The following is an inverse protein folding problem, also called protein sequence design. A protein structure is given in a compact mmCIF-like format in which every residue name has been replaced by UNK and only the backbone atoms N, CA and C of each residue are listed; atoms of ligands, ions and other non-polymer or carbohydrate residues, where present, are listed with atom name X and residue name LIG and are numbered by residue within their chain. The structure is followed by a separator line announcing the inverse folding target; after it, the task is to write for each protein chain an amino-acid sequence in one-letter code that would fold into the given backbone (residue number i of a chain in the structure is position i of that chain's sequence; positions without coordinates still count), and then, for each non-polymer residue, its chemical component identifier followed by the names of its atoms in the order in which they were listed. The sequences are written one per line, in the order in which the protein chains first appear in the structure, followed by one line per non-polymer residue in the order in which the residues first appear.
data_IF_869840922390
#
_entry.id   IF_869840922390
#
_cell.length_a   1.000
_cell.length_b   1.000
_cell.length_c   1.000
_cell.angle_alpha   90.00
_cell.angle_beta   90.00
_cell.angle_gamma   90.00
#
_symmetry.space_group_name_H-M   'P 1'
#
loop_
_entity.id
_entity.type
_entity.pdbx_description
1 polymer ?
#
# COMPACT_ATOMS: atom_id res chain seq x y z
N UNK A 1 -46.74 -48.70 -75.50
CA UNK A 1 -45.39 -48.21 -74.94
C UNK A 1 -46.67 -47.52 -73.24
N UNK A 2 -46.33 -47.97 -72.48
CA UNK A 2 -47.33 -47.96 -70.91
C UNK A 2 -47.00 -46.71 -70.68
N UNK A 3 -47.74 -45.47 -70.85
CA UNK A 3 -47.51 -44.09 -70.57
C UNK A 3 -47.01 -44.22 -68.95
N UNK A 4 -46.01 -43.33 -68.27
CA UNK A 4 -45.63 -43.60 -67.35
C UNK A 4 -47.19 -43.41 -66.20
N UNK A 5 -48.41 -42.89 -66.82
CA UNK A 5 -49.43 -42.48 -65.91
C UNK A 5 -50.13 -43.56 -65.55
N UNK A 6 -50.01 -44.42 -66.48
CA UNK A 6 -51.01 -45.97 -66.54
C UNK A 6 -49.99 -47.04 -65.55
N UNK A 7 -48.82 -46.85 -65.32
CA UNK A 7 -48.40 -47.47 -64.33
C UNK A 7 -48.40 -46.96 -62.87
N UNK A 8 -48.41 -45.81 -62.72
CA UNK A 8 -48.94 -45.32 -61.42
C UNK A 8 -50.37 -45.61 -60.82
N UNK A 9 -51.20 -45.45 -62.09
CA UNK A 9 -52.65 -46.25 -61.48
C UNK A 9 -53.31 -47.20 -61.27
N UNK A 10 -52.27 -48.12 -61.07
CA UNK A 10 -51.49 -49.85 -60.88
C UNK A 10 -51.59 -50.05 -59.62
N UNK A 11 -51.20 -48.76 -58.82
CA UNK A 11 -50.10 -49.04 -57.73
C UNK A 11 -51.43 -48.53 -56.59
N UNK A 12 -51.71 -49.26 -55.89
CA UNK A 12 -52.31 -49.65 -54.56
C UNK A 12 -52.86 -47.88 -53.94
N UNK A 13 -53.79 -47.59 -53.03
CA UNK A 13 -53.69 -46.10 -52.59
C UNK A 13 -53.00 -46.38 -51.29
N UNK A 14 -52.69 -47.76 -51.31
CA UNK A 14 -52.39 -48.03 -49.80
C UNK A 14 -50.57 -47.29 -49.57
N UNK A 15 -50.42 -48.14 -50.68
CA UNK A 15 -48.80 -47.52 -51.05
C UNK A 15 -48.52 -46.17 -51.35
N UNK A 16 -49.22 -45.38 -52.29
CA UNK A 16 -49.02 -44.07 -52.21
C UNK A 16 -49.21 -43.60 -50.56
N UNK A 17 -50.01 -43.43 -49.71
CA UNK A 17 -50.21 -43.66 -48.53
C UNK A 17 -49.16 -43.61 -47.64
N UNK A 18 -48.64 -44.71 -47.52
CA UNK A 18 -47.42 -45.19 -47.33
C UNK A 18 -46.08 -44.30 -47.54
N UNK A 19 -45.77 -43.89 -48.70
CA UNK A 19 -45.01 -43.36 -49.43
C UNK A 19 -44.83 -41.87 -49.36
N UNK A 20 -46.28 -41.33 -48.78
CA UNK A 20 -46.47 -39.35 -48.20
C UNK A 20 -46.34 -39.71 -46.93
N UNK A 21 -46.81 -40.61 -46.43
CA UNK A 21 -46.15 -40.51 -44.99
C UNK A 21 -45.01 -40.74 -44.68
N UNK A 22 -44.18 -41.76 -45.60
CA UNK A 22 -42.93 -41.71 -45.20
C UNK A 22 -42.31 -40.06 -45.77
N UNK A 23 -42.46 -39.76 -46.47
CA UNK A 23 -41.87 -38.18 -46.67
C UNK A 23 -42.27 -37.30 -45.97
N UNK A 24 -43.47 -37.05 -45.44
CA UNK A 24 -43.62 -36.45 -44.57
C UNK A 24 -43.20 -36.41 -42.87
N UNK A 25 -42.89 -37.68 -42.74
CA UNK A 25 -41.98 -38.07 -41.53
C UNK A 25 -40.94 -37.79 -41.71
N UNK A 26 -39.72 -38.25 -43.24
CA UNK A 26 -38.05 -37.51 -43.31
C UNK A 26 -38.87 -35.93 -43.21
N UNK A 27 -39.41 -35.60 -43.93
CA UNK A 27 -39.46 -34.09 -43.84
C UNK A 27 -39.53 -33.31 -42.24
N UNK A 28 -40.27 -33.87 -41.60
CA UNK A 28 -40.79 -33.58 -40.22
C UNK A 28 -39.58 -33.50 -39.69
N UNK A 29 -38.74 -34.37 -39.36
CA UNK A 29 -37.45 -35.20 -39.16
C UNK A 29 -36.38 -33.85 -38.91
N UNK A 30 -36.04 -33.74 -40.95
CA UNK A 30 -35.04 -32.76 -41.56
C UNK A 30 -35.57 -31.10 -40.63
N UNK A 31 -36.71 -30.81 -40.65
CA UNK A 31 -37.30 -29.49 -40.38
C UNK A 31 -36.91 -29.58 -38.91
N UNK A 32 -37.00 -30.25 -37.89
CA UNK A 32 -36.21 -30.69 -36.56
C UNK A 32 -35.00 -30.38 -35.98
N UNK A 33 -34.48 -31.53 -36.77
CA UNK A 33 -33.10 -31.33 -36.63
C UNK A 33 -32.32 -30.22 -36.91
N UNK A 34 -32.89 -29.21 -38.20
CA UNK A 34 -32.51 -28.27 -38.62
C UNK A 34 -32.40 -27.25 -37.46
N UNK A 35 -33.97 -27.42 -36.98
CA UNK A 35 -34.38 -26.23 -35.63
C UNK A 35 -33.35 -26.49 -34.63
N UNK A 36 -33.74 -28.09 -34.40
CA UNK A 36 -32.34 -28.24 -33.14
C UNK A 36 -30.77 -27.73 -33.53
N UNK A 37 -30.42 -27.98 -34.38
CA UNK A 37 -29.13 -26.99 -34.60
C UNK A 37 -28.79 -25.73 -34.37
N UNK A 38 -30.07 -25.13 -35.04
CA UNK A 38 -30.14 -23.55 -34.97
C UNK A 38 -29.93 -23.35 -33.77
N UNK A 39 -30.65 -23.60 -32.84
CA UNK A 39 -30.99 -23.16 -31.70
C UNK A 39 -29.59 -23.67 -30.61
N UNK A 40 -29.24 -25.03 -30.96
CA UNK A 40 -27.72 -25.58 -30.31
C UNK A 40 -26.56 -24.75 -30.32
N UNK A 41 -26.46 -24.12 -31.24
CA UNK A 41 -25.44 -22.96 -32.00
C UNK A 41 -25.64 -21.97 -31.34
N UNK A 42 -27.29 -21.35 -31.36
CA UNK A 42 -27.54 -20.03 -30.60
C UNK A 42 -27.21 -20.38 -29.25
N UNK A 43 -27.30 -21.42 -28.47
CA UNK A 43 -26.97 -22.03 -26.96
C UNK A 43 -25.48 -21.88 -26.68
N UNK A 44 -24.70 -22.26 -27.92
CA UNK A 44 -23.72 -22.63 -27.31
C UNK A 44 -22.86 -21.16 -27.64
N UNK A 45 -23.57 -20.19 -28.94
CA UNK A 45 -22.50 -18.49 -28.69
C UNK A 45 -23.31 -17.72 -27.35
N UNK A 46 -23.96 -18.07 -26.84
CA UNK A 46 -24.43 -17.21 -25.45
C UNK A 46 -23.74 -18.07 -24.32
N UNK A 47 -23.59 -19.11 -24.19
CA UNK A 47 -22.80 -19.62 -23.28
C UNK A 47 -21.35 -19.57 -22.97
N UNK A 48 -20.51 -19.29 -24.80
CA UNK A 48 -19.53 -18.87 -24.63
C UNK A 48 -19.23 -17.30 -24.18
N UNK A 49 -20.49 -16.58 -24.44
CA UNK A 49 -20.26 -14.69 -24.20
C UNK A 49 -20.28 -15.07 -22.72
N UNK A 50 -21.26 -15.94 -21.95
CA UNK A 50 -21.23 -15.70 -20.90
C UNK A 50 -20.00 -15.67 -19.89
N UNK A 51 -19.38 -17.15 -20.33
CA UNK A 51 -18.28 -17.94 -19.99
C UNK A 51 -17.41 -16.87 -20.09
N UNK A 52 -16.76 -16.16 -21.48
CA UNK A 52 -15.97 -15.11 -21.32
C UNK A 52 -16.44 -13.79 -20.82
N UNK A 53 -17.60 -13.73 -20.41
CA UNK A 53 -17.99 -12.19 -18.92
C UNK A 53 -17.20 -12.83 -17.85
N UNK A 54 -17.55 -14.11 -17.28
CA UNK A 54 -17.54 -14.10 -16.15
C UNK A 54 -15.78 -14.78 -15.95
N UNK A 55 -15.31 -15.20 -16.79
CA UNK A 55 -13.70 -15.23 -16.85
C UNK A 55 -12.96 -13.57 -17.20
N UNK A 56 -13.49 -13.06 -17.64
CA UNK A 56 -12.77 -11.24 -17.58
C UNK A 56 -13.46 -10.98 -16.31
N UNK A 57 -15.23 -10.76 -15.70
CA UNK A 57 -15.16 -10.43 -14.18
C UNK A 57 -14.04 -10.91 -13.51
N UNK A 58 -13.93 -12.55 -13.38
CA UNK A 58 -13.38 -12.64 -12.32
C UNK A 58 -11.93 -12.35 -11.79
N UNK A 59 -11.21 -12.34 -13.52
CA UNK A 59 -9.65 -11.91 -13.39
C UNK A 59 -9.91 -10.51 -12.44
N UNK A 60 -11.14 -9.51 -12.89
CA UNK A 60 -10.48 -8.18 -12.68
C UNK A 60 -11.09 -8.32 -11.20
N UNK A 61 -12.02 -9.13 -10.60
CA UNK A 61 -12.03 -8.70 -9.08
C UNK A 61 -10.55 -9.52 -8.28
N UNK A 62 -10.19 -10.54 -8.81
CA UNK A 62 -8.83 -10.94 -8.20
C UNK A 62 -7.69 -9.29 -8.15
N UNK A 63 -7.36 -8.95 -9.33
CA UNK A 63 -6.72 -7.89 -9.75
C UNK A 63 -7.09 -6.81 -8.84
N UNK A 64 -8.60 -6.34 -8.75
CA UNK A 64 -8.59 -4.69 -8.00
C UNK A 64 -8.78 -4.78 -6.63
N UNK A 65 -9.06 -6.46 -5.92
CA UNK A 65 -8.78 -6.57 -4.81
C UNK A 65 -7.28 -6.52 -3.79
N UNK A 66 -6.30 -7.23 -4.91
CA UNK A 66 -4.90 -6.79 -4.95
C UNK A 66 -4.48 -5.29 -4.96
N UNK A 67 -5.05 -4.73 -5.55
CA UNK A 67 -4.81 -3.48 -5.67
C UNK A 67 -5.49 -2.98 -4.68
N UNK A 68 -6.39 -3.33 -4.27
CA UNK A 68 -7.02 -2.64 -2.55
C UNK A 68 -6.35 -2.70 -1.56
N UNK A 69 -5.99 -3.94 -1.38
CA UNK A 69 -5.06 -4.80 -0.36
C UNK A 69 -3.44 -4.03 -0.48
N UNK A 70 -3.18 -3.66 -1.83
CA UNK A 70 -1.79 -3.20 -1.88
C UNK A 70 -1.50 -1.65 -1.56
N UNK A 71 -2.60 -1.17 -1.91
CA UNK A 71 -2.95 0.52 -1.55
C UNK A 71 -3.01 0.65 -0.22
N UNK A 72 -3.85 -0.22 0.71
CA UNK A 72 -3.88 -0.36 2.33
C UNK A 72 -2.63 -0.37 3.05
N UNK A 73 -1.70 -1.37 2.69
CA UNK A 73 -0.36 -1.45 3.05
C UNK A 73 0.88 -0.43 2.43
N UNK A 74 0.68 -0.06 1.66
CA UNK A 74 1.69 1.34 1.17
C UNK A 74 0.67 2.71 1.83
N UNK A 75 -0.55 3.03 2.17
CA UNK A 75 -0.72 3.93 2.91
C UNK A 75 -0.38 3.76 4.16
N UNK A 76 -0.75 2.32 5.18
CA UNK A 76 -0.22 2.39 6.38
C UNK A 76 1.54 2.53 6.66
N UNK A 77 2.15 2.84 5.58
CA UNK A 77 3.73 3.00 5.69
C UNK A 77 3.63 4.58 6.04
N UNK A 78 2.72 5.57 6.23
CA UNK A 78 2.73 6.93 6.32
C UNK A 78 2.57 7.31 7.81
N UNK A 79 2.26 6.79 8.74
CA UNK A 79 1.83 6.70 10.05
C UNK A 79 2.89 6.17 10.17
N UNK A 80 2.96 4.99 10.11
CA UNK A 80 4.04 4.23 10.85
C UNK A 80 5.27 4.82 10.41
N UNK A 81 5.88 5.95 9.78
CA UNK A 81 7.27 6.85 9.23
C UNK A 81 7.83 7.63 11.25
N UNK A 82 6.32 7.82 11.94
CA UNK A 82 6.38 8.47 12.83
C UNK A 82 7.27 7.78 14.50
N UNK A 83 7.19 5.91 14.06
CA UNK A 83 8.23 5.16 14.76
C UNK A 83 9.34 5.55 13.98
N UNK A 84 10.72 5.95 14.55
CA UNK A 84 11.98 6.10 14.47
C UNK A 84 12.70 4.49 13.82
N UNK A 85 12.03 3.54 14.63
CA UNK A 85 12.61 2.26 14.73
C UNK A 85 12.30 1.39 13.69
N UNK A 86 10.80 1.85 12.75
CA UNK A 86 10.58 1.42 11.54
C UNK A 86 11.54 1.62 10.44
N UNK A 87 12.11 0.23 10.02
CA UNK A 87 13.49 0.41 9.45
C UNK A 87 12.72 0.38 8.07
N UNK A 88 14.03 0.39 6.86
CA UNK A 88 14.26 0.95 5.58
C UNK A 88 13.43 -0.86 4.54
N UNK A 89 13.94 -2.17 5.77
CA UNK A 89 13.09 -2.73 5.38
C UNK A 89 11.92 -3.27 5.64
N UNK A 90 11.28 -2.66 7.00
CA UNK A 90 9.75 -2.83 6.95
C UNK A 90 9.09 -2.26 5.81
N UNK A 91 9.39 -1.15 5.43
CA UNK A 91 8.97 0.28 4.44
C UNK A 91 9.12 -0.93 3.09
N UNK A 92 10.31 -1.75 2.73
CA UNK A 92 10.78 -2.46 1.69
C UNK A 92 9.25 -3.55 1.63
N UNK A 93 9.37 -3.89 2.74
CA UNK A 93 8.27 -5.22 2.98
C UNK A 93 7.10 -4.83 2.51
N UNK A 94 6.87 -3.74 2.70
CA UNK A 94 5.38 -3.45 2.49
C UNK A 94 4.93 -2.81 1.03
N UNK A 95 5.85 -2.48 0.29
CA UNK A 95 6.38 -1.90 -1.12
C UNK A 95 6.88 -3.12 -2.35
N UNK A 96 7.04 -4.47 -1.61
CA UNK A 96 7.55 -5.11 -2.44
C UNK A 96 6.91 -5.40 -3.69
N UNK A 97 5.43 -6.09 -3.60
CA UNK A 97 4.57 -6.10 -4.48
C UNK A 97 4.08 -4.96 -5.29
N UNK A 98 4.02 -3.65 -4.88
CA UNK A 98 2.71 -2.75 -5.24
C UNK A 98 2.64 -2.28 -6.54
N UNK A 99 4.26 -2.53 -7.57
CA UNK A 99 4.47 -1.75 -8.37
C UNK A 99 3.78 -3.00 -9.71
N UNK A 100 3.88 -4.10 -9.34
CA UNK A 100 3.36 -5.67 -9.95
C UNK A 100 1.95 -5.34 -9.85
N UNK A 101 1.48 -5.19 -9.19
CA UNK A 101 -0.34 -5.20 -8.85
C UNK A 101 -0.97 -3.92 -9.48
N UNK A 102 0.16 -2.40 -9.14
CA UNK A 102 -0.46 -1.21 -10.18
C UNK A 102 -0.19 -1.80 -11.75
N UNK A 103 0.70 -2.43 -11.96
CA UNK A 103 0.76 -2.50 -13.60
C UNK A 103 0.16 -3.89 -14.12
N UNK A 104 -0.39 -4.61 -13.06
CA UNK A 104 -1.54 -5.74 -13.37
C UNK A 104 -2.68 -4.99 -13.65
N UNK A 105 -3.18 -4.03 -13.05
CA UNK A 105 -3.87 -3.29 -12.88
C UNK A 105 -4.62 -2.47 -13.78
N UNK A 106 -3.63 -1.95 -14.81
CA UNK A 106 -3.05 -1.19 -15.85
C UNK A 106 -3.82 -2.23 -17.39
N UNK A 107 -3.22 -3.51 -16.91
CA UNK A 107 -3.77 -4.56 -18.19
C UNK A 107 -4.88 -4.78 -18.18
N UNK A 108 -6.04 -5.02 -17.26
CA UNK A 108 -7.48 -5.18 -17.08
C UNK A 108 -8.59 -4.36 -16.82
N UNK A 109 -8.39 -3.33 -16.29
CA UNK A 109 -8.64 -2.33 -16.21
C UNK A 109 -9.53 -1.04 -17.39
N UNK A 110 -10.44 -0.57 -17.21
CA UNK A 110 -10.79 0.84 -18.66
C UNK A 110 -9.71 1.57 -17.90
N UNK A 111 -9.30 2.18 -19.13
CA UNK A 111 -8.56 3.99 -19.25
C UNK A 111 -9.40 4.63 -18.24
N UNK A 112 -10.01 5.01 -18.08
CA UNK A 112 -10.49 5.81 -17.08
C UNK A 112 -10.37 5.85 -15.47
N UNK A 113 -10.69 4.16 -15.37
CA UNK A 113 -9.95 3.37 -14.14
C UNK A 113 -8.05 3.45 -13.96
N UNK A 114 -7.67 3.21 -14.88
CA UNK A 114 -6.07 3.25 -15.04
C UNK A 114 -5.62 4.71 -14.63
N UNK A 115 -6.32 5.09 -15.26
CA UNK A 115 -6.36 7.35 -15.24
C UNK A 115 -6.29 7.44 -13.60
N UNK A 116 -7.39 6.69 -12.98
CA UNK A 116 -7.72 7.38 -11.08
C UNK A 116 -6.94 6.23 -10.02
N UNK A 117 -6.56 5.07 -10.91
CA UNK A 117 -5.51 4.25 -10.13
C UNK A 117 -3.89 5.02 -10.04
N UNK A 118 -3.68 5.37 -10.89
CA UNK A 118 -2.59 6.24 -11.62
C UNK A 118 -2.19 7.35 -10.74
N UNK A 119 -2.94 8.45 -10.89
CA UNK A 119 -3.08 9.37 -9.86
C UNK A 119 -2.95 9.02 -8.83
N UNK A 120 -3.64 8.29 -8.05
CA UNK A 120 -4.04 7.91 -6.65
C UNK A 120 -2.33 7.34 -6.18
N UNK A 121 -1.82 6.84 -7.33
CA UNK A 121 -0.81 6.12 -6.65
C UNK A 121 0.79 7.50 -6.99
N UNK A 122 0.86 8.54 -7.76
CA UNK A 122 2.05 9.13 -7.81
C UNK A 122 1.40 9.99 -6.78
N UNK A 123 -0.08 10.65 -6.55
CA UNK A 123 0.02 11.19 -4.90
C UNK A 123 0.57 10.70 -3.65
N UNK A 124 0.25 9.23 -3.94
CA UNK A 124 1.02 8.37 -2.91
C UNK A 124 2.27 8.21 -2.81
N UNK A 125 2.77 8.40 -4.13
CA UNK A 125 4.29 8.30 -3.91
C UNK A 125 5.21 9.63 -3.65
N UNK A 126 4.26 10.82 -4.11
CA UNK A 126 4.91 12.12 -3.88
C UNK A 126 4.98 12.38 -2.15
N UNK A 127 3.81 12.55 -1.56
CA UNK A 127 3.72 11.93 0.20
C UNK A 127 5.00 11.44 0.72
N UNK A 128 5.05 10.16 -0.12
CA UNK A 128 6.17 9.18 0.69
C UNK A 128 7.78 9.83 0.46
N UNK A 129 8.14 10.15 -0.90
CA UNK A 129 9.03 11.13 -1.54
C UNK A 129 9.08 12.09 -0.08
N UNK A 130 8.23 12.73 -0.13
CA UNK A 130 8.37 14.06 0.92
C UNK A 130 8.69 14.06 1.99
N UNK A 131 7.40 13.01 2.82
CA UNK A 131 8.04 12.69 4.20
C UNK A 131 8.84 11.44 4.52
N UNK A 132 9.10 10.99 3.57
CA UNK A 132 11.40 10.36 3.66
C UNK A 132 12.25 11.14 3.67
N UNK A 133 12.32 12.19 3.16
CA UNK A 133 13.32 13.65 3.14
C UNK A 133 13.58 14.10 4.85
N UNK A 134 12.10 14.54 5.03
CA UNK A 134 11.89 14.74 6.54
C UNK A 134 12.01 13.82 7.81
N UNK A 135 11.87 12.41 7.42
CA UNK A 135 12.03 11.18 7.98
C UNK A 135 14.21 11.34 8.06
N UNK A 136 14.34 11.42 7.09
CA UNK A 136 16.40 11.67 7.32
C UNK A 136 16.39 12.84 8.23
N UNK A 137 16.08 13.81 8.37
CA UNK A 137 16.43 14.77 9.41
C UNK A 137 15.85 14.56 10.37
N UNK A 138 14.99 13.79 10.76
CA UNK A 138 14.91 13.66 12.40
C UNK A 138 15.40 12.77 12.89
N UNK A 139 16.07 11.78 12.04
CA UNK A 139 16.86 10.56 12.46
C UNK A 139 18.20 11.05 12.13
N UNK A 140 18.89 12.01 11.96
CA UNK A 140 19.84 13.01 11.94
C UNK A 140 20.12 13.56 13.23
N UNK A 141 19.14 14.02 13.17
CA UNK A 141 18.83 14.70 14.84
C UNK A 141 19.10 13.58 15.96
N UNK A 142 18.19 12.38 15.87
CA UNK A 142 18.83 11.43 16.61
C UNK A 142 19.89 10.97 16.94
N UNK A 143 20.55 10.25 15.88
CA UNK A 143 22.04 9.89 16.08
C UNK A 143 23.40 10.95 16.69
N UNK A 144 22.91 12.42 16.30
CA UNK A 144 23.75 13.11 16.60
C UNK A 144 23.37 13.13 18.21
N UNK A 145 22.76 13.24 18.96
CA UNK A 145 21.97 12.75 20.18
C UNK A 145 22.94 12.00 21.03
N UNK A 146 23.15 10.32 20.10
CA UNK A 146 23.38 9.00 20.43
C UNK A 146 24.82 9.54 20.67
N UNK A 147 25.81 9.94 19.53
CA UNK A 147 26.84 10.83 19.51
C UNK A 147 27.60 11.51 20.81
N UNK A 148 26.60 12.40 20.89
CA UNK A 148 27.31 13.40 22.37
C UNK A 148 26.85 12.70 23.45
N UNK A 149 25.89 11.72 23.38
CA UNK A 149 25.82 10.88 24.83
C UNK A 149 26.59 9.80 25.07
N UNK A 150 27.43 9.06 24.07
CA UNK A 150 28.54 8.12 24.06
C UNK A 150 29.46 8.85 24.30
N UNK A 151 29.93 10.47 23.73
CA UNK A 151 30.97 11.07 23.68
C UNK A 151 30.98 11.34 25.71
N UNK A 152 30.15 11.63 25.97
CA UNK A 152 29.99 12.00 27.53
C UNK A 152 30.27 10.95 28.64
N UNK A 153 29.57 9.71 28.12
CA UNK A 153 29.87 8.64 28.76
C UNK A 153 31.19 8.10 28.56
N UNK A 154 31.75 8.18 27.44
CA UNK A 154 33.53 7.37 27.44
C UNK A 154 34.22 8.98 28.14
N UNK A 155 34.15 10.00 28.15
CA UNK A 155 34.71 11.18 28.85
C UNK A 155 34.72 11.01 30.20
N UNK A 156 33.01 10.17 30.82
CA UNK A 156 33.07 10.01 32.34
C UNK A 156 33.64 8.89 32.69
N UNK A 157 33.89 7.95 32.25
CA UNK A 157 34.65 6.94 32.35
C UNK A 157 36.03 7.22 32.38
N UNK A 158 36.79 7.93 31.70
CA UNK A 158 38.20 8.32 31.62
C UNK A 158 38.46 9.08 32.66
N UNK A 159 37.28 10.03 33.24
CA UNK A 159 37.59 10.90 34.61
C UNK A 159 37.56 9.69 35.80
N UNK A 160 36.98 8.99 35.89
CA UNK A 160 36.39 7.54 37.08
C UNK A 160 37.75 6.80 36.87
N UNK A 161 38.59 6.84 35.67
CA UNK A 161 39.51 5.99 35.70
C UNK A 161 41.00 6.93 35.86
N UNK A 162 41.05 8.39 35.74
CA UNK A 162 42.27 9.09 36.24
C UNK A 162 41.63 9.54 37.81
N UNK A 163 40.84 9.49 38.27
CA UNK A 163 40.37 9.50 39.84
C UNK A 163 40.69 8.31 40.57
N UNK A 164 40.46 6.95 40.06
CA UNK A 164 41.24 5.82 40.43
C UNK A 164 43.06 5.56 40.46
N UNK A 165 43.34 6.15 39.56
CA UNK A 165 45.06 6.31 39.66
C UNK A 165 45.46 7.71 40.70
N UNK A 166 44.81 8.60 40.47
CA UNK A 166 45.14 9.83 41.29
C UNK A 166 45.00 8.83 42.63
N UNK A 167 44.10 8.41 43.47
CA UNK A 167 44.13 7.63 44.85
C UNK A 167 45.48 6.75 44.87
N UNK A 168 45.44 5.77 44.00
CA UNK A 168 46.52 5.09 44.05
C UNK A 168 47.82 5.82 44.33
N UNK A 169 48.28 6.60 43.51
CA UNK A 169 49.56 6.99 43.46
C UNK A 169 49.21 7.99 45.18
N UNK A 170 48.66 8.69 45.40
CA UNK A 170 48.13 9.44 46.97
C UNK A 170 48.84 8.12 47.86
N UNK A 171 48.40 6.75 47.54
CA UNK A 171 48.44 6.17 48.74
C UNK A 171 49.90 5.22 49.26
N UNK A 172 50.86 5.96 47.57
CA UNK A 172 52.09 5.44 47.54
C UNK A 172 53.34 6.45 48.11
N UNK A 173 54.01 6.58 49.10
CA UNK A 173 54.61 7.75 49.89
C UNK A 173 55.93 8.36 49.10
N UNK A 174 55.73 8.28 47.90
CA UNK A 174 56.67 8.26 47.13
C UNK A 174 56.18 10.53 45.80
N UNK A 175 57.02 11.35 46.19
CA UNK A 175 56.67 12.65 45.61
C UNK A 175 56.57 12.42 44.00
N UNK A 176 55.93 12.08 43.74
CA UNK A 176 54.88 12.32 42.44
C UNK A 176 54.22 13.49 41.73
N UNK A 177 54.75 14.45 42.59
CA UNK A 177 54.30 15.59 41.75
C UNK A 177 53.72 15.61 40.68
N UNK A 178 54.35 16.26 39.81
CA UNK A 178 54.45 15.97 38.19
C UNK A 178 53.38 14.82 37.54
N UNK A 179 53.39 13.56 38.15
CA UNK A 179 52.55 13.29 37.75
C UNK A 179 51.16 13.24 38.51
N UNK A 180 50.88 13.34 39.37
CA UNK A 180 49.58 13.83 39.41
C UNK A 180 49.25 15.35 39.02
N UNK A 181 50.35 16.25 38.44
CA UNK A 181 49.59 17.75 37.77
C UNK A 181 49.43 16.87 36.59
N UNK A 182 49.95 16.49 36.34
CA UNK A 182 49.50 15.51 34.27
C UNK A 182 48.09 14.71 34.53
N UNK A 183 48.02 14.00 35.76
CA UNK A 183 47.05 13.51 35.82
C UNK A 183 45.67 14.40 36.20
N UNK A 184 45.69 15.75 36.71
CA UNK A 184 44.92 17.02 37.08
C UNK A 184 44.47 17.25 35.27
N UNK A 185 45.80 18.01 35.02
CA UNK A 185 45.33 18.69 33.54
C UNK A 185 44.44 17.66 32.67
N UNK A 186 44.87 16.29 32.74
CA UNK A 186 43.87 15.19 32.06
C UNK A 186 42.89 15.15 32.54
N UNK A 187 42.11 15.25 33.73
CA UNK A 187 40.74 15.42 34.61
C UNK A 187 40.21 16.74 33.92
N UNK A 188 40.73 17.81 33.77
CA UNK A 188 40.62 19.16 33.30
C UNK A 188 39.86 19.22 31.71
N UNK A 189 41.01 18.57 30.63
CA UNK A 189 40.35 18.22 29.52
C UNK A 189 39.35 17.06 29.42
N UNK A 190 39.05 16.37 30.13
CA UNK A 190 37.62 15.37 30.28
C UNK A 190 36.44 15.83 30.78
N UNK A 191 36.55 16.74 32.24
CA UNK A 191 35.70 17.76 32.90
C UNK A 191 35.13 18.95 31.23
N UNK A 192 36.12 19.55 30.47
CA UNK A 192 36.04 20.06 29.57
C UNK A 192 34.84 19.60 28.45
N UNK A 193 35.51 18.51 27.93
CA UNK A 193 34.33 17.15 26.92
C UNK A 193 33.23 17.30 27.28
N UNK A 194 33.08 16.65 28.64
CA UNK A 194 31.42 16.62 29.70
C UNK A 194 31.22 18.19 29.20
N UNK A 195 31.24 19.18 29.69
CA UNK A 195 30.47 20.01 29.96
C UNK A 195 30.44 20.51 28.31
N UNK A 196 31.20 20.83 27.47
CA UNK A 196 30.61 20.74 25.62
C UNK A 196 29.97 20.02 25.56
N UNK A 197 29.94 18.91 25.61
CA UNK A 197 28.96 18.21 25.00
C UNK A 197 27.58 18.00 25.50
N UNK A 198 27.63 17.92 27.13
CA UNK A 198 26.49 18.46 27.57
C UNK A 198 25.32 19.22 27.29
N UNK A 199 26.25 20.84 27.01
CA UNK A 199 25.10 21.56 26.26
C UNK A 199 25.16 21.59 24.98
N UNK A 200 25.59 21.09 24.23
CA UNK A 200 25.35 20.44 22.74
C UNK A 200 24.22 19.60 22.75
N UNK A 201 24.46 18.63 23.74
CA UNK A 201 23.12 17.60 23.80
C UNK A 201 21.77 18.23 24.10
N UNK A 202 21.51 18.90 25.16
CA UNK A 202 20.73 20.06 25.42
C UNK A 202 20.13 20.62 24.06
N UNK A 203 21.38 21.12 23.36
CA UNK A 203 20.56 22.32 22.30
C UNK A 203 19.97 21.04 21.32
N UNK A 204 20.60 20.34 21.75
CA UNK A 204 20.30 19.42 20.10
C UNK A 204 18.60 18.15 20.69
N UNK A 205 18.67 17.82 21.69
CA UNK A 205 17.31 17.49 22.54
C UNK A 205 16.23 18.37 21.96
N UNK A 206 16.04 19.54 22.24
CA UNK A 206 15.09 20.75 22.75
C UNK A 206 15.02 20.80 20.63
N UNK A 207 16.12 20.72 19.62
CA UNK A 207 15.64 20.73 18.21
C UNK A 207 15.25 19.38 17.92
N UNK A 208 15.67 18.49 18.46
CA UNK A 208 14.99 17.58 18.05
C UNK A 208 13.74 17.00 18.26
N UNK A 209 12.91 17.83 19.46
CA UNK A 209 11.55 17.42 19.86
C UNK A 209 10.35 18.46 18.87
N UNK A 210 11.16 19.20 18.57
CA UNK A 210 10.44 20.83 18.08
C UNK A 210 10.58 19.91 16.66
N UNK A 211 11.72 19.39 15.96
CA UNK A 211 11.57 18.34 14.37
C UNK A 211 11.05 17.84 14.37
N UNK A 212 10.62 16.90 15.64
CA UNK A 212 9.60 15.35 15.98
C UNK A 212 8.50 15.78 15.40
N UNK A 213 8.16 16.57 16.44
CA UNK A 213 6.74 17.34 16.94
C UNK A 213 6.44 17.25 15.18
N UNK A 214 6.92 18.45 14.71
CA UNK A 214 6.73 18.95 13.51
C UNK A 214 6.56 18.00 12.31
N UNK A 215 7.26 16.55 11.83
CA UNK A 215 7.29 15.77 11.35
C UNK A 215 6.31 14.73 11.94
N UNK A 216 5.89 14.70 12.97
CA UNK A 216 3.81 13.66 13.37
C UNK A 216 3.25 14.54 12.62
N UNK A 217 3.08 15.54 12.55
CA UNK A 217 2.25 16.35 12.48
C UNK A 217 1.88 16.30 10.95
N UNK A 218 3.34 15.95 10.36
CA UNK A 218 2.96 16.56 8.83
C UNK A 218 2.86 14.86 8.27
N UNK A 219 3.28 13.88 8.96
CA UNK A 219 2.66 12.40 8.46
C UNK A 219 1.16 12.26 8.43
N UNK A 220 0.63 12.88 9.40
CA UNK A 220 -0.84 12.62 9.98
C UNK A 220 -1.50 13.42 9.10
N UNK A 221 -1.51 14.37 9.12
CA UNK A 221 -2.16 15.74 7.91
C UNK A 221 -1.87 14.84 6.17
N UNK A 222 -0.77 14.64 6.04
CA UNK A 222 -0.71 13.99 5.08
C UNK A 222 -1.43 12.50 4.44
N UNK A 223 -1.08 11.84 5.35
CA UNK A 223 -2.16 10.44 5.08
C UNK A 223 -3.48 10.79 5.34
N UNK A 224 -4.36 11.95 6.50
CA UNK A 224 -5.42 12.81 6.07
C UNK A 224 -6.05 13.05 4.67
N UNK A 225 -4.79 13.71 4.00
CA UNK A 225 -5.08 13.97 2.59
C UNK A 225 -5.37 12.87 1.58
N UNK A 226 -4.34 12.05 1.65
CA UNK A 226 -4.63 10.52 1.06
C UNK A 226 -5.61 10.05 1.13
N UNK A 227 -6.18 9.98 2.32
CA UNK A 227 -7.72 9.60 2.51
C UNK A 227 -8.16 9.85 1.57
N UNK A 228 -8.39 11.15 1.77
CA UNK A 228 -9.66 12.30 0.94
C UNK A 228 -9.43 11.95 -0.68
N UNK A 229 -8.01 11.55 -1.03
CA UNK A 229 -7.73 11.42 -2.67
C UNK A 229 -8.32 9.99 -2.77
N UNK A 230 -8.62 8.90 -1.86
CA UNK A 230 -9.06 7.41 -2.22
C UNK A 230 -10.01 7.68 -2.84
N UNK A 231 -11.53 8.54 -2.85
CA UNK A 231 -12.67 8.01 -3.51
C UNK A 231 -12.42 7.73 -4.84
N UNK A 232 -11.76 8.90 -5.61
CA UNK A 232 -11.74 8.70 -7.09
C UNK A 232 -11.44 7.15 -7.39
N UNK A 233 -10.43 6.97 -7.41
CA UNK A 233 -9.89 5.33 -7.30
C UNK A 233 -10.78 4.04 -6.86
N UNK A 234 -11.33 4.35 -5.71
CA UNK A 234 -12.26 3.42 -5.07
C UNK A 234 -13.37 3.09 -6.19
N UNK A 235 -14.24 4.15 -6.49
CA UNK A 235 -15.60 4.65 -6.93
C UNK A 235 -14.93 3.74 -8.59
N UNK A 236 -14.06 4.07 -9.32
CA UNK A 236 -13.38 3.48 -10.07
C UNK A 236 -13.48 2.36 -10.53
N UNK A 237 -12.67 1.30 -9.59
CA UNK A 237 -12.58 0.15 -9.54
C UNK A 237 -13.82 -0.50 -9.07
N UNK A 238 -14.58 -0.18 -8.01
CA UNK A 238 -16.29 -0.62 -7.73
C UNK A 238 -17.13 -0.68 -9.31
N UNK A 239 -17.16 0.73 -9.74
CA UNK A 239 -17.79 0.56 -11.31
C UNK A 239 -17.35 -0.32 -11.95
N UNK A 240 -16.00 -0.84 -12.26
CA UNK A 240 -15.81 -2.32 -12.95
C UNK A 240 -16.16 -3.39 -12.59
N UNK A 241 -16.31 -3.37 -11.46
CA UNK A 241 -17.05 -4.33 -10.54
C UNK A 241 -18.56 -4.60 -10.59
N UNK A 242 -19.27 -3.76 -11.58
CA UNK A 242 -20.66 -3.60 -11.07
C UNK A 242 -21.29 -3.17 -9.83
N UNK A 243 -20.32 -2.95 -8.98
CA UNK A 243 -20.54 -2.27 -7.55
C UNK A 243 -20.81 -0.93 -7.71
N UNK A 244 -22.39 -0.28 -8.53
CA UNK A 244 -22.11 1.26 -8.74
C UNK A 244 -23.08 1.92 -7.74
N UNK A 245 -23.11 1.11 -6.32
CA UNK A 245 -23.92 1.75 -5.02
C UNK A 245 -23.41 2.78 -4.95
N UNK A 246 -24.11 4.01 -4.19
CA UNK A 246 -24.23 5.44 -3.68
C UNK A 246 -22.85 5.61 -3.26
N UNK A 247 -21.97 6.45 -4.33
CA UNK A 247 -20.88 6.96 -4.01
C UNK A 247 -20.80 7.89 -3.19
N UNK A 248 -21.75 9.14 -2.70
CA UNK A 248 -22.27 9.77 -2.03
C UNK A 248 -21.70 9.55 -0.56
N UNK A 249 -22.27 8.81 0.10
CA UNK A 249 -22.21 7.96 1.39
C UNK A 249 -21.33 7.38 1.69
N UNK A 250 -20.46 7.22 1.17
CA UNK A 250 -19.14 6.55 0.81
C UNK A 250 -18.53 7.84 1.13
N UNK A 251 -18.01 8.80 0.23
CA UNK A 251 -17.45 9.99 0.44
C UNK A 251 -17.85 10.81 1.95
N UNK A 252 -18.84 10.56 1.98
CA UNK A 252 -19.54 11.42 3.26
C UNK A 252 -18.80 10.59 4.50
N UNK A 253 -19.07 9.50 4.77
CA UNK A 253 -18.33 9.17 5.90
C UNK A 253 -17.03 8.73 5.80
N UNK A 254 -15.79 9.31 4.85
CA UNK A 254 -14.90 8.90 4.41
C UNK A 254 -14.40 10.75 5.04
N UNK A 255 -15.11 11.55 4.52
CA UNK A 255 -14.68 12.91 4.81
C UNK A 255 -15.16 12.94 6.81
N UNK A 256 -16.37 12.49 7.34
CA UNK A 256 -16.63 12.70 8.61
C UNK A 256 -14.96 12.13 9.25
N UNK A 257 -14.83 10.67 9.03
CA UNK A 257 -13.45 10.23 9.84
C UNK A 257 -12.47 11.05 9.56
N UNK A 258 -12.28 11.65 8.42
CA UNK A 258 -10.82 12.41 8.03
C UNK A 258 -10.94 13.61 9.28
N UNK A 259 -11.93 14.11 8.90
CA UNK A 259 -12.34 15.84 10.13
C UNK A 259 -12.32 14.87 11.75
N UNK A 260 -12.50 13.77 12.22
CA UNK A 260 -12.46 13.40 13.09
C UNK A 260 -10.95 13.24 13.82
N UNK A 261 -10.33 12.07 12.53
CA UNK A 261 -8.83 12.09 12.58
C UNK A 261 -8.43 13.66 13.44
N UNK A 262 -8.36 14.78 12.40
CA UNK A 262 -7.89 15.96 12.28
C UNK A 262 -7.99 17.05 14.00
N UNK A 263 -9.28 16.40 14.39
CA UNK A 263 -9.71 17.55 15.25
C UNK A 263 -9.13 16.81 16.41
N UNK A 264 -8.97 15.57 16.60
CA UNK A 264 -8.06 15.02 17.78
C UNK A 264 -6.58 15.03 17.34
N UNK A 265 -5.65 15.35 16.51
CA UNK A 265 -4.95 16.11 15.84
C UNK A 265 -4.85 17.20 16.38
N UNK A 266 -5.19 17.94 16.01
CA UNK A 266 -5.00 19.36 16.66
C UNK A 266 -4.91 19.92 17.87
N UNK A 267 -6.07 18.91 18.67
CA UNK A 267 -5.85 18.64 20.33
C UNK A 267 -4.75 18.70 20.63
N UNK A 268 -4.08 17.48 19.97
CA UNK A 268 -3.21 16.85 20.98
C UNK A 268 -1.68 18.55 20.78
N UNK A 269 -1.90 19.03 19.93
CA UNK A 269 -0.44 19.85 19.38
C UNK A 269 -1.24 21.33 20.18
N UNK A 270 -2.28 21.39 20.70
CA UNK A 270 -3.00 22.40 21.42
C UNK A 270 -2.28 22.06 23.11
N UNK A 271 -2.65 21.33 23.30
CA UNK A 271 -1.96 20.88 24.81
C UNK A 271 -0.85 21.27 25.11
N UNK A 272 0.05 21.13 23.86
CA UNK A 272 1.69 21.67 24.21
C UNK A 272 1.97 22.80 24.27
N UNK A 273 0.70 23.78 24.31
CA UNK A 273 1.45 25.35 24.28
C UNK A 273 0.90 25.86 25.53
N UNK A 274 0.55 25.22 26.39
CA UNK A 274 0.28 25.31 28.04
C UNK A 274 0.86 24.65 28.90
#
# INVERSE_FOLDING_TARGET
MESIIELFSKVSDVIWSAIIASCITIFGVYLTNKYHERRQTTLLAHEKQKYQSEQKFTLKKEVFLDVARSFADVLEIIPNLTNLEFTQKDIEMKMADHGGIVAKSCLVAKESSVAAILSYSTETTEVFIKLMKEREVVLGHQKTIEIYQSTINSAENEKDRIISRIKELNHQSHNNQSTLDNLNKKYDVQESIVKHNTRNLEKQESTFGSSYLLFIKECIDDYGKLLLLLPPMAIALRGELGNNQDSKVFIEALNNNVQRMKVVLDSLFESDKT
#
